data_IF_579927512431
#
_entry.id   IF_579927512431
#
_cell.length_a   1.000
_cell.length_b   1.000
_cell.length_c   1.000
_cell.angle_alpha   90.00
_cell.angle_beta   90.00
_cell.angle_gamma   90.00
#
_symmetry.space_group_name_H-M   'P 1'
#
loop_
_entity.id
_entity.type
_entity.pdbx_description
1 polymer ?
#
# COMPACT_ATOMS: atom_id res chain seq x y z
N UNK A 1 12.07 12.96 10.82
CA UNK A 1 10.68 13.04 10.25
C UNK A 1 10.44 11.60 9.36
N UNK A 2 9.29 11.26 9.81
CA UNK A 2 9.59 9.57 9.17
C UNK A 2 9.67 9.64 7.69
N UNK A 3 9.96 8.47 7.03
CA UNK A 3 9.95 7.66 6.03
C UNK A 3 8.89 7.68 5.34
N UNK A 4 7.76 6.88 5.76
CA UNK A 4 5.96 6.62 5.70
C UNK A 4 5.46 7.42 5.38
N UNK A 5 5.93 9.09 5.92
CA UNK A 5 4.76 9.90 5.84
C UNK A 5 4.81 10.40 4.38
N UNK A 6 6.36 10.48 3.87
CA UNK A 6 6.66 10.85 2.63
C UNK A 6 6.27 9.80 1.28
N UNK A 7 6.22 8.55 2.04
CA UNK A 7 5.61 7.82 0.66
C UNK A 7 3.83 7.50 0.87
N UNK A 8 3.21 7.63 2.07
CA UNK A 8 1.73 7.77 2.00
C UNK A 8 1.34 9.49 1.20
N UNK A 9 2.56 10.82 1.27
CA UNK A 9 2.09 11.96 0.52
C UNK A 9 2.29 11.85 -0.94
N UNK A 10 3.19 10.84 -1.39
CA UNK A 10 3.56 10.79 -3.02
C UNK A 10 2.61 9.83 -3.38
N UNK A 11 2.24 8.40 -2.89
CA UNK A 11 0.83 8.05 -3.20
C UNK A 11 -0.32 8.82 -3.49
N UNK A 12 -0.95 9.88 -2.77
CA UNK A 12 -1.72 10.65 -2.75
C UNK A 12 -1.61 11.32 -4.19
N UNK A 13 -0.37 12.34 -4.28
CA UNK A 13 0.06 12.96 -4.99
C UNK A 13 -0.24 12.35 -6.56
N UNK A 14 0.21 11.00 -6.19
CA UNK A 14 0.14 10.72 -7.88
C UNK A 14 -1.49 9.71 -8.22
N UNK A 15 -2.19 9.70 -7.16
CA UNK A 15 -3.82 9.56 -7.52
C UNK A 15 -4.04 10.60 -8.12
N UNK A 16 -4.32 12.19 -7.73
CA UNK A 16 -4.50 13.26 -8.00
C UNK A 16 -3.77 13.56 -9.49
N UNK A 17 -2.78 13.03 -9.45
CA UNK A 17 -2.29 13.45 -11.66
C UNK A 17 -2.59 12.77 -12.41
N UNK A 18 -3.37 11.30 -12.31
CA UNK A 18 -3.77 10.18 -12.55
C UNK A 18 -6.07 10.86 -13.43
N UNK A 19 -6.33 11.93 -12.61
CA UNK A 19 -7.67 12.20 -13.23
C UNK A 19 -7.50 13.33 -14.06
N UNK A 20 -6.38 13.71 -14.38
CA UNK A 20 -6.03 14.79 -15.12
C UNK A 20 -5.36 14.62 -16.45
N UNK A 21 -5.14 13.21 -16.80
CA UNK A 21 -4.49 12.79 -17.81
C UNK A 21 -5.92 12.12 -19.20
N UNK A 22 -6.07 13.74 -19.93
CA UNK A 22 -7.28 13.17 -20.93
C UNK A 22 -5.64 12.55 -22.10
N UNK A 23 -6.83 11.63 -22.83
CA UNK A 23 -5.76 10.88 -23.61
C UNK A 23 -5.65 12.02 -24.76
N UNK A 24 -4.82 11.90 -25.14
CA UNK A 24 -4.45 12.15 -26.35
C UNK A 24 -4.35 11.12 -27.73
N UNK A 25 -5.18 11.10 -28.44
CA UNK A 25 -5.62 10.24 -29.61
C UNK A 25 -5.14 10.85 -30.81
N UNK A 26 -4.14 9.93 -31.84
CA UNK A 26 -3.06 10.44 -32.71
C UNK A 26 -4.20 10.51 -34.13
N UNK A 27 -4.73 11.29 -34.60
CA UNK A 27 -5.53 11.02 -35.98
C UNK A 27 -4.11 11.45 -36.58
N UNK A 28 -3.94 10.59 -38.26
CA UNK A 28 -3.15 10.16 -39.32
C UNK A 28 -3.30 11.47 -40.74
N UNK A 29 -1.95 12.13 -40.83
CA UNK A 29 -1.13 12.62 -41.86
C UNK A 29 -0.31 13.52 -41.60
N UNK A 30 0.37 13.22 -42.08
CA UNK A 30 1.73 13.97 -42.85
C UNK A 30 3.25 13.63 -42.73
N UNK A 31 3.69 13.17 -44.21
CA UNK A 31 4.59 13.02 -44.73
C UNK A 31 4.90 13.39 -45.69
N UNK A 32 5.83 14.39 -46.47
CA UNK A 32 7.61 13.63 -45.89
C UNK A 32 8.38 14.75 -46.37
N UNK A 33 9.50 14.50 -45.73
CA UNK A 33 10.77 15.20 -46.27
C UNK A 33 12.13 14.48 -46.11
N UNK A 34 12.19 13.96 -47.28
CA UNK A 34 13.80 12.98 -47.60
C UNK A 34 14.95 14.28 -47.38
N UNK A 35 15.87 13.50 -46.39
CA UNK A 35 17.33 13.89 -46.90
C UNK A 35 18.26 13.22 -45.97
N UNK A 36 18.46 12.36 -47.32
CA UNK A 36 19.84 11.30 -46.83
C UNK A 36 21.25 12.15 -46.68
N UNK A 37 21.82 12.36 -46.19
CA UNK A 37 23.61 12.20 -45.81
C UNK A 37 24.15 11.81 -44.67
N UNK A 38 24.91 11.02 -44.84
CA UNK A 38 26.13 10.22 -44.28
C UNK A 38 26.63 10.92 -42.91
N UNK A 39 27.40 10.34 -42.18
CA UNK A 39 28.24 10.51 -41.23
C UNK A 39 28.54 11.51 -40.26
N UNK A 40 28.26 10.79 -38.75
CA UNK A 40 29.61 10.45 -38.03
C UNK A 40 29.88 9.66 -36.77
N UNK A 41 31.02 9.54 -36.60
CA UNK A 41 31.22 8.52 -35.93
C UNK A 41 31.85 9.43 -34.91
N UNK A 42 31.58 9.18 -33.19
CA UNK A 42 31.89 9.64 -31.96
C UNK A 42 31.75 10.73 -31.52
N UNK A 43 30.60 10.68 -30.52
CA UNK A 43 30.62 11.61 -28.90
C UNK A 43 29.99 11.13 -28.08
N UNK A 44 30.43 11.08 -27.09
CA UNK A 44 30.07 10.48 -25.74
C UNK A 44 27.95 10.25 -25.14
N UNK A 45 28.15 9.00 -24.72
CA UNK A 45 27.10 8.76 -24.51
C UNK A 45 26.09 10.14 -23.66
N UNK A 46 25.31 11.11 -23.67
CA UNK A 46 24.53 11.46 -22.77
C UNK A 46 23.88 10.80 -21.41
N UNK A 47 24.80 9.94 -20.54
CA UNK A 47 24.58 9.56 -19.63
C UNK A 47 24.48 10.58 -18.46
N UNK A 48 22.50 10.75 -18.34
CA UNK A 48 21.86 11.57 -17.71
C UNK A 48 22.03 11.30 -15.95
N UNK A 49 22.85 12.05 -15.55
CA UNK A 49 23.76 12.11 -14.49
C UNK A 49 22.50 12.05 -13.32
N UNK A 50 21.84 10.78 -13.18
CA UNK A 50 20.78 10.81 -12.44
C UNK A 50 21.30 11.07 -10.55
N UNK A 51 20.58 11.87 -9.55
CA UNK A 51 21.24 12.45 -8.45
C UNK A 51 21.31 11.19 -7.43
N UNK A 52 22.59 10.96 -6.87
CA UNK A 52 23.31 10.23 -5.97
C UNK A 52 22.05 9.73 -5.17
N UNK A 53 21.68 7.99 -4.88
CA UNK A 53 20.67 7.77 -3.66
C UNK A 53 19.62 7.79 -4.63
N UNK A 54 18.92 7.93 -5.56
CA UNK A 54 18.11 7.70 -6.07
C UNK A 54 18.45 6.55 -7.51
N UNK A 55 17.69 4.76 -6.95
CA UNK A 55 17.50 3.87 -7.54
C UNK A 55 16.54 4.13 -8.39
N UNK A 56 16.99 4.57 -9.77
CA UNK A 56 15.86 4.06 -10.84
C UNK A 56 15.51 3.05 -11.07
N UNK A 57 13.73 2.82 -10.76
CA UNK A 57 13.42 1.84 -11.41
C UNK A 57 13.49 1.34 -12.74
N UNK A 58 13.51 1.91 -13.32
CA UNK A 58 13.95 1.70 -14.57
C UNK A 58 15.02 0.86 -15.21
N UNK A 59 16.49 1.08 -13.63
CA UNK A 59 17.54 0.19 -14.11
C UNK A 59 17.29 -1.13 -13.10
N UNK A 60 15.95 -1.54 -12.69
CA UNK A 60 16.44 -2.58 -12.01
C UNK A 60 15.43 -3.68 -12.48
N UNK A 61 16.06 -4.68 -12.58
CA UNK A 61 15.57 -5.97 -13.32
C UNK A 61 13.73 -6.01 -12.83
N UNK A 62 12.54 -6.38 -14.14
CA UNK A 62 11.59 -6.54 -14.11
C UNK A 62 11.00 -7.89 -12.50
N UNK A 63 12.20 -8.81 -13.09
CA UNK A 63 12.08 -10.01 -11.64
C UNK A 63 12.40 -9.67 -10.35
N UNK A 64 13.03 -8.25 -10.02
CA UNK A 64 13.49 -7.73 -8.81
C UNK A 64 12.15 -6.79 -8.58
N UNK A 65 11.35 -6.35 -9.61
CA UNK A 65 10.30 -5.38 -9.15
C UNK A 65 9.03 -6.66 -8.79
N UNK A 66 9.03 -7.75 -9.79
CA UNK A 66 7.76 -8.46 -8.59
C UNK A 66 8.16 -9.28 -7.61
N UNK A 67 9.20 -9.57 -7.15
CA UNK A 67 9.68 -10.13 -6.07
C UNK A 67 9.76 -9.48 -4.95
N UNK A 68 9.96 -7.88 -4.85
CA UNK A 68 9.44 -6.82 -4.19
C UNK A 68 7.95 -6.43 -3.65
N UNK A 69 7.15 -7.13 -4.79
CA UNK A 69 5.87 -6.89 -4.76
C UNK A 69 5.05 -7.70 -4.33
N UNK A 70 5.34 -9.02 -4.06
CA UNK A 70 5.46 -10.50 -3.28
C UNK A 70 5.92 -10.08 -2.03
N UNK A 71 6.77 -9.65 -1.68
CA UNK A 71 7.14 -9.83 -0.60
C UNK A 71 5.98 -8.33 0.41
N UNK A 72 6.15 -7.21 -0.39
CA UNK A 72 5.01 -6.39 0.54
C UNK A 72 3.87 -6.62 0.83
N UNK A 73 3.42 -7.36 -0.29
CA UNK A 73 1.82 -8.39 0.12
C UNK A 73 2.10 -9.50 1.31
N UNK A 74 3.32 -9.99 1.61
CA UNK A 74 3.55 -10.76 2.67
C UNK A 74 3.22 -9.92 3.72
N UNK A 75 4.37 -8.52 4.03
CA UNK A 75 4.16 -7.77 4.75
C UNK A 75 2.85 -7.66 5.33
N UNK A 76 1.94 -7.28 4.11
CA UNK A 76 0.71 -6.17 4.27
C UNK A 76 -0.13 -7.43 5.00
N UNK A 77 0.03 -8.94 5.04
CA UNK A 77 -0.87 -9.95 5.43
C UNK A 77 -0.34 -10.30 6.93
N UNK A 78 1.15 -10.05 7.39
CA UNK A 78 1.73 -10.02 8.19
C UNK A 78 1.15 -9.16 9.52
N UNK A 79 0.95 -7.90 8.66
CA UNK A 79 0.32 -6.28 9.40
C UNK A 79 -0.97 -6.99 10.04
N UNK A 80 -2.03 -7.16 8.96
CA UNK A 80 -3.21 -7.50 9.14
C UNK A 80 -3.36 -8.58 10.49
N UNK A 81 -2.78 -9.73 10.32
CA UNK A 81 -2.62 -10.69 11.51
C UNK A 81 -1.95 -9.99 12.45
N UNK A 82 -1.18 -8.92 12.78
CA UNK A 82 -0.77 -8.31 13.67
C UNK A 82 -1.78 -7.27 14.44
N UNK A 83 -2.55 -6.47 13.69
CA UNK A 83 -3.98 -5.79 14.05
C UNK A 83 -5.03 -6.56 14.55
N UNK A 84 -5.13 -7.62 13.96
CA UNK A 84 -6.11 -8.97 14.40
C UNK A 84 -6.19 -8.99 16.14
N UNK A 85 -5.02 -9.51 16.31
CA UNK A 85 -4.42 -9.64 17.65
C UNK A 85 -4.34 -8.17 18.65
N UNK A 86 -4.44 -7.29 18.08
CA UNK A 86 -4.12 -5.90 18.62
C UNK A 86 -5.72 -5.68 19.07
N UNK A 87 -5.99 -6.05 17.95
CA UNK A 87 -8.20 -5.63 18.55
C UNK A 87 -8.76 -6.79 19.63
N UNK A 88 -8.25 -8.23 19.18
CA UNK A 88 -8.46 -9.11 20.03
C UNK A 88 -8.25 -8.80 21.43
N UNK A 89 -6.84 -8.43 22.03
CA UNK A 89 -6.29 -8.08 22.97
C UNK A 89 -7.11 -6.61 23.73
N UNK A 90 -7.49 -5.97 22.53
CA UNK A 90 -8.65 -4.60 23.17
C UNK A 90 -9.95 -5.08 23.39
N UNK A 91 -10.46 -6.03 23.39
CA UNK A 91 -11.38 -6.42 23.02
C UNK A 91 -11.86 -6.99 24.40
N UNK A 92 -10.88 -8.03 24.74
CA UNK A 92 -10.66 -8.85 25.93
C UNK A 92 -10.59 -8.10 26.94
N UNK A 93 -9.33 -6.95 27.05
CA UNK A 93 -9.29 -6.20 28.35
C UNK A 93 -10.89 -5.10 28.46
N UNK A 94 -11.66 -5.08 27.50
CA UNK A 94 -12.97 -4.40 27.65
C UNK A 94 -13.69 -5.53 28.44
N UNK A 95 -13.84 -6.70 28.01
CA UNK A 95 -14.79 -7.80 28.64
C UNK A 95 -14.21 -7.71 30.17
N UNK A 96 -13.13 -8.30 30.30
CA UNK A 96 -12.29 -8.25 31.39
C UNK A 96 -12.75 -6.48 32.15
N UNK A 97 -12.92 -5.91 32.08
CA UNK A 97 -13.19 -4.21 32.46
C UNK A 97 -14.90 -4.16 32.67
N UNK A 98 -15.58 -4.40 31.95
CA UNK A 98 -16.67 -4.50 32.39
C UNK A 98 -17.07 -5.72 33.02
N UNK A 99 -16.63 -7.02 32.81
CA UNK A 99 -17.06 -8.16 34.37
C UNK A 99 -16.59 -7.25 35.64
N UNK A 100 -15.61 -7.08 35.84
CA UNK A 100 -15.13 -6.22 36.60
C UNK A 100 -16.23 -5.26 37.93
N UNK A 101 -16.47 -4.27 36.59
CA UNK A 101 -17.51 -3.25 36.84
C UNK A 101 -18.93 -3.51 37.29
N UNK A 102 -19.35 -4.70 36.51
CA UNK A 102 -20.62 -5.70 36.79
C UNK A 102 -20.79 -6.16 37.51
N UNK A 103 -19.76 -7.19 38.07
CA UNK A 103 -19.84 -8.59 38.77
C UNK A 103 -19.21 -8.27 40.06
N UNK A 104 -18.23 -8.31 40.14
CA UNK A 104 -17.09 -7.98 40.87
C UNK A 104 -17.50 -7.08 41.93
N UNK A 105 -17.22 -5.79 41.36
CA UNK A 105 -17.69 -4.25 42.55
C UNK A 105 -18.75 -4.38 42.90
N UNK A 106 -19.69 -4.93 42.37
CA UNK A 106 -21.18 -4.73 43.01
C UNK A 106 -21.08 -5.87 44.20
N UNK A 107 -20.59 -7.15 44.04
CA UNK A 107 -20.34 -8.30 45.09
C UNK A 107 -19.60 -7.91 46.39
N UNK A 108 -18.72 -6.73 46.25
CA UNK A 108 -18.12 -6.30 47.55
C UNK A 108 -18.91 -5.51 48.94
N UNK A 109 -18.92 -5.86 49.77
CA UNK A 109 -19.64 -4.84 50.53
C UNK A 109 -18.48 -3.66 51.05
N UNK A 110 -18.96 -2.48 51.03
CA UNK A 110 -18.42 -0.97 51.21
C UNK A 110 -18.83 -0.90 52.30
N UNK A 111 -18.09 0.05 53.24
CA UNK A 111 -18.50 1.24 54.33
C UNK A 111 -19.51 2.55 53.70
N UNK A 112 -20.65 3.18 54.10
CA UNK A 112 -21.01 4.12 53.60
C UNK A 112 -20.25 5.18 53.33
N UNK A 113 -19.10 5.63 54.02
CA UNK A 113 -18.11 6.52 53.65
C UNK A 113 -17.49 6.61 52.57
N UNK A 114 -17.44 5.56 51.99
CA UNK A 114 -16.76 4.88 50.65
C UNK A 114 -17.45 4.87 49.71
N UNK A 115 -18.75 5.02 49.40
CA UNK A 115 -19.89 4.67 48.83
C UNK A 115 -19.73 5.55 47.15
N UNK A 116 -19.35 6.81 47.34
CA UNK A 116 -19.62 7.64 46.73
C UNK A 116 -18.57 7.57 45.56
N UNK A 117 -16.92 7.42 46.36
CA UNK A 117 -15.68 6.98 45.65
C UNK A 117 -15.73 5.45 44.89
N UNK A 118 -16.44 4.93 45.60
CA UNK A 118 -16.55 3.29 44.82
C UNK A 118 -17.77 3.37 43.68
N UNK A 119 -18.57 4.58 43.36
CA UNK A 119 -19.27 4.38 42.34
C UNK A 119 -19.15 5.20 40.75
N UNK A 120 -17.79 6.07 42.03
CA UNK A 120 -16.76 6.61 40.78
C UNK A 120 -16.00 5.66 40.17
N UNK A 121 -15.19 5.44 41.06
CA UNK A 121 -14.89 3.77 40.15
C UNK A 121 -15.20 3.22 39.49
N UNK A 122 -16.32 2.47 39.68
CA UNK A 122 -17.44 1.87 38.42
C UNK A 122 -17.45 2.66 37.71
N UNK A 123 -17.83 3.75 37.02
CA UNK A 123 -17.75 4.25 36.37
C UNK A 123 -16.26 4.83 35.27
N UNK A 124 -15.81 4.74 35.97
CA UNK A 124 -14.05 5.06 35.36
C UNK A 124 -13.60 3.82 34.96
N UNK A 125 -14.37 2.46 35.59
CA UNK A 125 -13.67 1.10 34.83
C UNK A 125 -14.75 1.02 33.53
N UNK A 126 -15.98 1.09 33.94
CA UNK A 126 -17.12 1.30 32.41
C UNK A 126 -16.61 1.83 30.97
N UNK A 127 -15.84 3.51 31.86
CA UNK A 127 -15.31 4.23 30.71
C UNK A 127 -13.98 4.14 30.03
N UNK A 128 -13.52 2.79 30.94
CA UNK A 128 -12.45 2.45 30.06
C UNK A 128 -12.48 1.25 29.46
N UNK A 129 -13.38 0.40 29.91
CA UNK A 129 -14.14 -0.55 29.10
C UNK A 129 -14.74 -0.41 27.77
N UNK A 130 -15.55 0.87 27.83
CA UNK A 130 -15.92 1.68 26.34
C UNK A 130 -14.94 1.87 25.77
N UNK A 131 -13.71 2.65 25.98
CA UNK A 131 -12.66 3.31 25.63
C UNK A 131 -11.91 1.75 24.63
N UNK A 132 -11.75 0.89 25.54
CA UNK A 132 -10.97 -0.42 25.01
C UNK A 132 -12.04 -0.74 23.68
N UNK A 133 -13.22 -0.79 23.66
CA UNK A 133 -14.25 -1.68 22.64
C UNK A 133 -14.29 -0.35 21.53
N UNK A 134 -13.94 1.26 21.86
CA UNK A 134 -13.91 2.44 20.69
C UNK A 134 -12.81 2.05 19.75
N UNK A 135 -11.53 1.23 20.36
CA UNK A 135 -10.20 1.21 19.76
C UNK A 135 -10.28 -0.02 19.54
N UNK A 136 -10.75 -1.39 19.40
CA UNK A 136 -11.18 -2.45 18.79
C UNK A 136 -11.59 -2.10 17.39
N UNK A 137 -12.79 -1.18 17.76
CA UNK A 137 -13.92 -0.91 17.26
C UNK A 137 -12.72 -0.27 15.48
N UNK A 138 -12.01 0.80 16.18
CA UNK A 138 -11.46 1.47 14.99
C UNK A 138 -10.54 0.87 14.47
N UNK A 139 -9.59 -0.02 15.02
CA UNK A 139 -8.67 -0.44 14.34
C UNK A 139 -9.50 -1.41 13.69
N UNK A 140 -10.59 -2.28 13.62
CA UNK A 140 -11.28 -3.13 12.79
C UNK A 140 -12.13 -2.58 11.72
N UNK A 141 -12.31 -1.51 11.82
CA UNK A 141 -12.92 -0.95 10.49
C UNK A 141 -12.37 -0.07 9.89
N UNK A 142 -11.30 1.04 10.61
CA UNK A 142 -10.07 1.87 9.94
C UNK A 142 -8.96 0.66 9.47
N UNK A 143 -8.43 0.41 9.79
CA UNK A 143 -7.22 -0.23 9.76
C UNK A 143 -7.66 -1.65 8.93
N UNK A 144 -7.84 -2.39 9.49
CA UNK A 144 -7.85 -3.63 8.46
C UNK A 144 -8.82 -3.97 7.46
N UNK A 145 -9.93 -2.54 7.37
CA UNK A 145 -10.62 -2.79 6.13
C UNK A 145 -9.49 -1.74 4.87
N UNK A 146 -9.02 -0.94 5.61
CA UNK A 146 -7.78 -0.26 4.27
C UNK A 146 -6.79 -1.36 4.23
N UNK A 147 -6.32 -2.39 5.01
CA UNK A 147 -4.81 -2.86 4.57
C UNK A 147 -5.77 -3.80 3.60
N UNK A 148 -7.26 -4.73 3.59
CA UNK A 148 -7.83 -5.60 2.56
C UNK A 148 -7.91 -5.05 1.09
N UNK A 149 -8.01 -3.39 1.51
CA UNK A 149 -8.39 -2.23 -0.19
C UNK A 149 -6.85 -2.23 -0.60
N UNK A 150 -6.10 -1.92 0.30
CA UNK A 150 -4.87 -1.83 -0.35
C UNK A 150 -4.02 -2.90 -0.96
N UNK A 151 -4.30 -4.48 0.04
CA UNK A 151 -3.97 -6.22 -0.73
C UNK A 151 -4.80 -6.36 -2.27
N UNK A 152 -5.98 -5.22 -2.22
CA UNK A 152 -7.05 -6.22 -3.16
C UNK A 152 -6.22 -4.97 -4.47
N UNK A 153 -5.97 -3.70 -4.36
CA UNK A 153 -5.55 -2.56 -5.26
C UNK A 153 -4.28 -3.97 -5.82
N UNK A 154 -3.36 -3.63 -5.06
CA UNK A 154 -2.29 -4.48 -5.18
C UNK A 154 -1.93 -6.13 -6.29
N UNK A 155 -2.76 -6.39 -5.92
CA UNK A 155 -3.26 -7.50 -6.63
C UNK A 155 -3.69 -7.37 -7.74
N UNK A 156 -4.79 -6.39 -8.28
CA UNK A 156 -5.48 -6.18 -9.24
C UNK A 156 -4.31 -5.19 -10.24
N UNK A 157 -3.53 -4.53 -9.63
CA UNK A 157 -2.78 -3.90 -10.36
C UNK A 157 -1.56 -4.82 -11.22
N UNK A 158 -0.74 -5.77 -10.13
CA UNK A 158 -0.01 -6.62 -10.19
C UNK A 158 -0.36 -7.34 -11.62
N UNK A 159 -1.72 -8.04 -11.46
CA UNK A 159 -2.14 -8.72 -12.34
C UNK A 159 -2.08 -7.67 -13.99
N UNK A 160 -2.61 -6.56 -13.89
CA UNK A 160 -2.55 -5.90 -15.17
C UNK A 160 -1.42 -5.69 -15.86
N UNK A 161 -0.21 -5.05 -15.20
CA UNK A 161 1.02 -4.89 -15.01
C UNK A 161 1.85 -6.79 -16.00
N UNK A 162 1.31 -7.84 -15.37
CA UNK A 162 1.64 -8.60 -15.55
C UNK A 162 1.42 -9.30 -17.22
N UNK A 163 -0.14 -8.46 -17.36
CA UNK A 163 -0.35 -9.16 -18.74
C UNK A 163 0.28 -8.06 -19.32
N UNK A 164 0.40 -6.70 -19.13
CA UNK A 164 1.02 -6.16 -20.45
C UNK A 164 2.71 -6.33 -20.27
N UNK A 165 3.47 -7.01 -19.68
CA UNK A 165 4.67 -7.11 -19.89
C UNK A 165 4.27 -8.34 -20.81
N UNK A 166 4.30 -9.57 -20.23
CA UNK A 166 3.53 -10.65 -21.26
C UNK A 166 3.65 -10.43 -22.51
N UNK A 167 2.67 -9.55 -23.10
CA UNK A 167 2.38 -8.92 -24.23
C UNK A 167 3.55 -8.17 -24.99
N UNK A 168 3.91 -7.21 -24.50
CA UNK A 168 5.39 -6.91 -24.60
C UNK A 168 6.44 -7.81 -25.46
N UNK A 169 6.75 -8.13 -24.27
CA UNK A 169 7.68 -9.73 -24.54
C UNK A 169 7.52 -10.50 -25.54
N UNK A 170 6.16 -10.81 -26.10
CA UNK A 170 5.14 -11.94 -27.35
C UNK A 170 5.50 -10.58 -28.65
N UNK A 171 5.64 -9.74 -28.26
CA UNK A 171 5.57 -8.82 -29.68
C UNK A 171 7.48 -8.40 -29.97
N UNK A 172 8.27 -8.14 -28.87
CA UNK A 172 9.67 -8.51 -28.42
C UNK A 172 9.89 -9.83 -29.37
N UNK A 173 9.58 -11.06 -29.42
CA UNK A 173 9.69 -12.36 -29.63
C UNK A 173 9.25 -12.08 -31.07
N UNK A 174 8.23 -11.74 -31.28
CA UNK A 174 7.72 -11.59 -32.76
C UNK A 174 8.54 -10.63 -34.08
N UNK A 175 9.06 -9.82 -33.46
CA UNK A 175 10.04 -8.82 -33.80
C UNK A 175 11.43 -9.75 -34.09
N UNK A 176 11.93 -10.31 -32.81
CA UNK A 176 13.09 -11.01 -33.09
C UNK A 176 13.47 -12.05 -34.42
N UNK A 177 12.24 -13.05 -33.89
CA UNK A 177 12.16 -13.88 -35.35
C UNK A 177 11.83 -13.56 -36.87
N UNK A 178 11.00 -12.45 -36.78
CA UNK A 178 10.73 -11.99 -38.39
C UNK A 178 12.16 -10.98 -38.75
N UNK A 179 13.23 -10.85 -37.81
CA UNK A 179 14.44 -10.01 -38.21
C UNK A 179 15.50 -11.40 -38.32
N UNK A 180 15.14 -12.14 -38.35
CA UNK A 180 16.21 -13.32 -37.46
C UNK A 180 15.85 -13.76 -38.89
N UNK A 181 14.84 -14.01 -39.37
CA UNK A 181 14.41 -14.56 -41.01
C UNK A 181 14.65 -13.59 -42.08
N UNK A 182 15.23 -12.51 -42.29
CA UNK A 182 15.44 -11.48 -42.80
C UNK A 182 17.06 -11.29 -42.70
N UNK A 183 17.77 -12.05 -41.81
CA UNK A 183 19.25 -12.31 -42.38
C UNK A 183 20.18 -13.52 -42.57
N UNK A 184 18.98 -14.57 -43.11
CA UNK A 184 19.51 -15.64 -43.82
C UNK A 184 18.59 -15.60 -45.05
#
# INVERSE_FOLDING_TARGET
MNKLSNLWRRGSEWKQRRGKVQDPSPDPKSTPAKDSKMLNKGSPEAHTVMPEGEVSMCLTEWSDVFAEITKRRSDLKLLRSFMNALASAHDNNAKNLNKIAEELLPAMEIETSFKASWESMKKLIQQLSHNQSSICSKISKRVMLGILECKHQLRTEQERLTVQSSRLVNELQSLQTRHDKRKK
#
